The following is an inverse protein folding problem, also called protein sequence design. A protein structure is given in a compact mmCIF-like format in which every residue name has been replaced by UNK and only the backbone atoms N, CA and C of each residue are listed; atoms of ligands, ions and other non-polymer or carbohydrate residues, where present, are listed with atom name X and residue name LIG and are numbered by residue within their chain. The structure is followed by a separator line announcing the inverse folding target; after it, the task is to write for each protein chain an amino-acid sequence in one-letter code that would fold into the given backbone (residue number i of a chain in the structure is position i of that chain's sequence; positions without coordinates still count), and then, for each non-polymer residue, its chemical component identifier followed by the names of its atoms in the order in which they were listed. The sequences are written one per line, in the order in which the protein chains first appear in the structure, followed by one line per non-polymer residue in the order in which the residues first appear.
data_IF_012885942584
#
_entry.id   IF_012885942584
#
_cell.length_a   1.000
_cell.length_b   1.000
_cell.length_c   1.000
_cell.angle_alpha   90.00
_cell.angle_beta   90.00
_cell.angle_gamma   90.00
#
_symmetry.space_group_name_H-M   'P 1'
#
loop_
_entity.id
_entity.type
_entity.pdbx_description
1 polymer ?
#
# COMPACT_ATOMS: atom_id res chain seq x y z
N UNK A 1 37.75 33.33 42.36
CA UNK A 1 36.92 32.38 42.33
C UNK A 1 36.15 32.57 41.48
N UNK A 2 34.48 33.15 41.87
CA UNK A 2 33.41 32.47 41.38
C UNK A 2 33.58 32.67 39.79
N UNK A 3 33.98 34.10 39.41
CA UNK A 3 34.41 34.59 37.92
C UNK A 3 34.90 33.29 37.33
N UNK A 4 35.97 32.93 37.46
CA UNK A 4 36.50 32.16 36.92
C UNK A 4 36.38 30.82 36.71
N UNK A 5 35.16 30.90 37.14
CA UNK A 5 34.46 28.95 37.01
C UNK A 5 33.17 29.21 36.42
N UNK A 6 33.11 30.60 35.91
CA UNK A 6 31.73 30.72 35.03
C UNK A 6 31.76 30.27 33.58
N UNK A 7 33.01 30.39 32.62
CA UNK A 7 33.33 29.89 31.65
C UNK A 7 33.14 27.88 31.75
N UNK A 8 33.71 27.09 33.07
CA UNK A 8 33.58 26.94 32.60
C UNK A 8 31.98 26.33 33.00
N UNK A 9 31.27 26.14 34.03
CA UNK A 9 30.20 26.02 34.27
C UNK A 9 29.10 26.59 32.40
N UNK A 10 29.12 27.70 31.94
CA UNK A 10 28.75 27.94 30.94
C UNK A 10 29.31 26.65 29.92
N UNK A 11 30.96 26.31 29.15
CA UNK A 11 30.92 25.29 28.76
C UNK A 11 30.32 24.02 29.09
N UNK A 12 29.96 23.30 30.40
CA UNK A 12 29.15 22.29 30.86
C UNK A 12 28.05 22.28 30.25
N UNK A 13 27.36 23.42 30.51
CA UNK A 13 26.10 23.66 30.69
C UNK A 13 25.71 23.18 28.75
N UNK A 14 26.40 24.01 27.91
CA UNK A 14 26.39 23.85 26.56
C UNK A 14 26.20 22.67 25.89
N UNK A 15 27.69 21.75 26.70
CA UNK A 15 27.72 20.11 26.01
C UNK A 15 26.24 19.50 26.66
N UNK A 16 26.20 19.80 27.76
CA UNK A 16 24.70 18.85 28.56
C UNK A 16 23.66 19.57 27.23
N UNK A 17 23.17 20.44 27.05
CA UNK A 17 21.85 20.87 26.31
C UNK A 17 22.86 20.63 24.93
N UNK A 18 23.63 20.27 24.31
CA UNK A 18 23.89 19.78 23.04
C UNK A 18 23.77 18.22 23.19
N UNK A 19 24.26 17.65 23.96
CA UNK A 19 23.94 16.21 24.48
C UNK A 19 22.63 15.73 24.65
N UNK A 20 21.70 16.17 24.92
CA UNK A 20 20.64 15.85 25.48
C UNK A 20 19.34 16.11 24.08
N UNK A 21 19.80 17.86 22.86
CA UNK A 21 19.61 17.66 22.50
C UNK A 21 19.91 16.94 20.66
N UNK A 22 21.38 16.46 20.60
CA UNK A 22 20.81 15.30 19.55
C UNK A 22 20.48 13.94 20.29
N UNK A 23 20.72 13.69 21.57
CA UNK A 23 19.81 12.27 21.72
C UNK A 23 18.48 12.55 21.86
N UNK A 24 17.60 13.41 21.86
CA UNK A 24 16.35 13.95 22.08
C UNK A 24 16.11 13.98 20.35
N UNK A 25 16.68 14.27 19.62
CA UNK A 25 16.75 14.60 18.01
C UNK A 25 16.49 13.14 17.35
N UNK A 26 17.66 12.61 17.78
CA UNK A 26 17.83 10.84 17.59
C UNK A 26 16.85 10.12 17.60
N UNK A 27 16.41 10.33 19.22
CA UNK A 27 15.25 9.51 19.60
C UNK A 27 13.72 9.58 18.91
N UNK A 28 13.59 10.64 18.48
CA UNK A 28 12.40 11.36 18.11
C UNK A 28 12.34 11.26 16.82
N UNK A 29 13.68 11.09 15.98
CA UNK A 29 13.63 10.81 14.56
C UNK A 29 13.78 8.82 14.10
N UNK A 30 14.47 8.62 15.31
CA UNK A 30 14.66 7.02 15.08
C UNK A 30 13.56 6.13 14.58
N UNK A 31 13.22 5.41 13.25
CA UNK A 31 12.25 5.29 12.90
C UNK A 31 11.81 3.59 12.93
N UNK A 32 12.80 3.14 13.64
CA UNK A 32 12.99 1.84 14.62
C UNK A 32 12.06 1.74 16.13
N UNK A 33 11.78 2.53 16.55
CA UNK A 33 10.60 2.13 17.77
C UNK A 33 9.04 1.99 17.67
N UNK A 34 9.23 1.25 18.56
CA UNK A 34 7.54 0.20 18.80
C UNK A 34 6.69 1.99 19.05
N UNK A 35 5.97 2.07 18.76
CA UNK A 35 4.88 3.78 19.44
C UNK A 35 4.05 3.11 20.16
N UNK A 36 4.03 3.56 21.61
CA UNK A 36 2.79 3.22 22.49
C UNK A 36 2.10 3.70 22.42
N UNK A 37 0.71 3.54 22.04
CA UNK A 37 -0.10 4.16 21.41
C UNK A 37 -1.51 4.15 22.61
N UNK A 38 -1.71 5.85 22.87
CA UNK A 38 -3.13 6.07 23.89
C UNK A 38 -3.86 6.15 23.19
N UNK A 39 -5.60 5.74 23.70
CA UNK A 39 -6.60 6.06 23.06
C UNK A 39 -7.12 8.14 23.11
N UNK A 40 -6.36 7.92 24.13
CA UNK A 40 -7.01 9.38 24.71
C UNK A 40 -6.24 10.49 23.57
N UNK A 41 -5.23 9.99 22.88
CA UNK A 41 -4.59 10.63 21.83
C UNK A 41 -5.42 10.87 20.39
N UNK A 42 -6.48 11.75 20.63
CA UNK A 42 -7.15 11.43 19.35
C UNK A 42 -6.63 12.08 17.88
N UNK A 43 -5.54 12.62 18.15
CA UNK A 43 -4.70 13.01 16.80
C UNK A 43 -4.05 11.49 16.38
N UNK A 44 -3.25 10.95 17.60
CA UNK A 44 -3.07 9.95 16.90
C UNK A 44 -3.59 8.50 16.70
N UNK A 45 -4.77 8.28 17.32
CA UNK A 45 -5.90 7.36 16.62
C UNK A 45 -6.67 7.66 14.98
N UNK A 46 -6.59 9.00 14.77
CA UNK A 46 -7.00 9.75 13.68
C UNK A 46 -5.94 9.15 12.67
N UNK A 47 -4.29 9.30 13.11
CA UNK A 47 -3.09 9.04 12.13
C UNK A 47 -3.21 7.62 12.24
N UNK A 48 -3.89 6.64 12.82
CA UNK A 48 -3.65 5.40 13.15
C UNK A 48 -4.72 4.60 12.37
N UNK A 49 -6.06 5.07 12.14
CA UNK A 49 -6.84 4.55 12.00
C UNK A 49 -7.49 5.03 10.37
N UNK A 50 -7.67 6.05 10.18
CA UNK A 50 -8.23 6.85 9.23
C UNK A 50 -7.05 7.71 8.03
N UNK A 51 -5.33 8.09 8.30
CA UNK A 51 -4.46 8.42 7.42
C UNK A 51 -4.50 7.69 6.18
N UNK A 52 -4.40 6.18 6.30
CA UNK A 52 -3.98 5.44 5.62
C UNK A 52 -2.59 5.19 5.40
N UNK A 53 -1.59 5.50 6.58
CA UNK A 53 -0.38 4.97 6.47
C UNK A 53 -0.91 3.66 7.38
N UNK A 54 0.41 3.05 6.77
CA UNK A 54 0.31 1.53 7.20
C UNK A 54 1.27 0.50 8.38
N UNK A 55 0.12 0.78 9.40
CA UNK A 55 0.35 0.54 10.90
C UNK A 55 -0.11 -1.26 11.04
N UNK A 56 1.19 -1.83 11.56
CA UNK A 56 0.91 -2.76 12.11
C UNK A 56 0.82 -2.65 14.16
N UNK A 57 -0.16 -3.49 14.67
CA UNK A 57 -0.58 -2.70 15.84
C UNK A 57 -0.84 -4.34 16.54
N UNK A 58 -0.17 -4.33 18.07
CA UNK A 58 -0.55 -4.80 19.13
C UNK A 58 -1.32 -4.60 19.75
N UNK A 59 -1.92 -5.59 20.33
CA UNK A 59 -3.12 -5.37 21.33
C UNK A 59 -2.60 -6.19 22.47
N UNK A 60 -2.34 -4.75 23.38
CA UNK A 60 -1.28 -5.31 24.97
C UNK A 60 -1.77 -3.73 25.97
N UNK A 61 -2.39 -4.10 26.72
CA UNK A 61 -2.25 -3.75 28.26
C UNK A 61 -0.97 -2.94 28.64
N UNK A 62 -0.51 -1.38 29.60
CA UNK A 62 0.21 -0.89 30.17
C UNK A 62 1.07 -2.13 31.07
N UNK A 63 0.92 -3.02 31.46
CA UNK A 63 1.58 -4.13 32.50
C UNK A 63 2.03 -5.23 31.52
N UNK A 64 1.25 -5.56 30.47
CA UNK A 64 1.96 -6.25 29.29
C UNK A 64 3.14 -6.56 29.01
N UNK A 65 3.69 -7.96 28.94
CA UNK A 65 5.39 -8.32 28.81
C UNK A 65 5.02 -8.11 26.92
N UNK A 66 5.87 -7.08 25.88
CA UNK A 66 5.68 -7.24 25.10
C UNK A 66 6.49 -8.14 24.63
N UNK A 67 5.87 -9.27 23.38
CA UNK A 67 6.83 -10.68 22.53
C UNK A 67 7.81 -10.20 22.21
N UNK A 68 8.94 -10.45 22.40
CA UNK A 68 10.19 -10.33 21.35
C UNK A 68 10.15 -10.14 20.13
N UNK A 69 8.85 -10.94 19.15
CA UNK A 69 8.67 -10.43 18.22
C UNK A 69 8.50 -9.34 17.26
N UNK A 70 7.84 -9.04 18.34
CA UNK A 70 7.36 -7.26 17.89
C UNK A 70 8.33 -6.19 18.09
N UNK A 71 9.47 -6.35 19.14
CA UNK A 71 10.73 -5.35 19.22
C UNK A 71 11.81 -5.59 18.06
N UNK A 72 12.13 -6.44 17.63
CA UNK A 72 12.41 -7.37 16.39
C UNK A 72 11.99 -7.03 15.27
N UNK A 73 10.60 -6.90 14.80
CA UNK A 73 9.58 -6.62 13.80
C UNK A 73 10.15 -4.94 13.30
N UNK A 74 10.10 -4.13 14.02
CA UNK A 74 10.64 -2.68 13.95
C UNK A 74 11.43 -2.04 13.21
N UNK A 75 12.85 -2.70 13.16
CA UNK A 75 13.57 -2.54 12.12
C UNK A 75 13.28 -2.92 11.10
N UNK A 76 12.83 -4.17 10.73
CA UNK A 76 12.51 -4.56 9.36
C UNK A 76 11.38 -3.95 8.50
N UNK A 77 10.50 -2.97 9.63
CA UNK A 77 9.06 -2.36 8.75
C UNK A 77 9.96 -0.73 9.01
N UNK A 78 10.95 -0.38 9.35
CA UNK A 78 11.06 1.11 8.99
C UNK A 78 10.93 1.58 8.00
N UNK A 79 10.89 3.05 8.03
CA UNK A 79 11.02 4.08 6.63
C UNK A 79 9.62 4.12 6.03
N UNK A 80 9.15 2.46 6.30
CA UNK A 80 7.80 2.72 5.12
C UNK A 80 6.59 2.25 6.03
N UNK A 81 6.89 1.57 7.43
CA UNK A 81 5.51 1.13 8.03
C UNK A 81 5.70 1.56 9.56
N UNK A 82 4.41 1.48 10.35
CA UNK A 82 4.80 1.56 12.15
C UNK A 82 4.67 0.75 12.66
N UNK A 83 5.21 0.38 13.69
CA UNK A 83 4.78 -0.52 14.30
C UNK A 83 4.36 0.14 15.72
N UNK A 84 2.91 -0.28 16.46
CA UNK A 84 2.47 0.05 17.61
C UNK A 84 2.05 -0.59 18.59
N UNK A 85 1.54 -0.23 19.60
CA UNK A 85 1.22 -0.69 21.32
C UNK A 85 -0.03 -0.47 21.47
N UNK A 86 -1.46 -0.89 21.46
CA UNK A 86 -2.43 -0.19 21.81
C UNK A 86 -3.09 -0.92 23.16
N UNK A 87 -3.94 -0.62 24.00
CA UNK A 87 -4.39 -1.06 24.41
C UNK A 87 -6.54 -1.20 23.83
N UNK A 88 -6.42 -2.28 23.61
CA UNK A 88 -7.58 -2.70 22.94
C UNK A 88 -8.66 -2.68 23.12
N UNK A 89 -8.41 -2.77 24.55
CA UNK A 89 -9.55 -3.07 25.60
C UNK A 89 -10.45 -1.78 26.07
N UNK A 90 -9.45 -0.75 26.45
CA UNK A 90 -10.23 0.55 26.49
C UNK A 90 -10.78 0.94 25.20
N UNK A 91 -11.97 1.98 25.93
CA UNK A 91 -13.05 2.84 25.08
C UNK A 91 -12.72 3.57 24.29
N UNK A 92 -12.76 3.68 22.98
CA UNK A 92 -12.35 4.72 21.63
C UNK A 92 -13.44 6.29 22.11
N UNK A 93 -12.97 7.43 21.68
CA UNK A 93 -13.92 8.56 21.89
C UNK A 93 -15.67 7.68 21.27
N UNK A 94 -15.96 6.92 20.53
CA UNK A 94 -16.93 6.19 20.66
C UNK A 94 -17.87 5.41 21.28
N UNK A 95 -17.16 5.27 22.62
CA UNK A 95 -17.92 4.28 23.58
C UNK A 95 -17.70 2.81 23.48
N UNK A 96 -16.85 2.71 21.96
CA UNK A 96 -16.43 1.33 21.66
C UNK A 96 -15.03 0.75 21.93
N UNK A 97 -14.87 -0.21 22.05
CA UNK A 97 -13.20 -0.85 22.46
C UNK A 97 -12.81 -0.82 20.67
N UNK A 98 -11.36 -0.84 20.60
CA UNK A 98 -11.03 -1.02 19.56
C UNK A 98 -11.77 -2.64 19.06
N UNK A 99 -11.64 -3.48 19.76
CA UNK A 99 -11.98 -5.31 19.84
C UNK A 99 -13.30 -4.85 19.11
N UNK A 100 -14.44 -4.03 20.06
CA UNK A 100 -15.77 -4.29 18.97
C UNK A 100 -16.05 -3.33 17.90
N UNK A 101 -15.51 -2.19 18.06
CA UNK A 101 -15.51 -1.29 16.63
C UNK A 101 -15.35 -2.08 15.47
N UNK A 102 -13.96 -2.83 15.18
CA UNK A 102 -13.60 -3.13 14.17
C UNK A 102 -13.91 -4.64 14.13
N UNK A 103 -14.45 -5.75 15.06
CA UNK A 103 -14.39 -6.93 14.69
C UNK A 103 -13.22 -7.95 14.53
N UNK A 104 -12.15 -7.30 15.91
CA UNK A 104 -11.26 -8.15 15.97
C UNK A 104 -11.49 -9.05 17.08
N UNK A 105 -11.11 -9.93 16.98
CA UNK A 105 -11.08 -11.43 17.92
C UNK A 105 -10.27 -11.25 18.87
N UNK A 106 -10.82 -11.11 20.21
CA UNK A 106 -9.72 -11.36 21.53
C UNK A 106 -9.57 -12.88 21.70
N UNK A 107 -9.91 -13.80 21.12
CA UNK A 107 -9.74 -15.30 21.44
C UNK A 107 -8.63 -15.98 20.55
N UNK A 108 -7.86 -14.81 19.94
CA UNK A 108 -6.29 -15.49 19.71
C UNK A 108 -5.19 -13.85 20.06
N UNK A 109 -4.13 -14.85 21.07
CA UNK A 109 -3.61 -14.50 21.35
C UNK A 109 -1.73 -14.65 20.56
N UNK A 110 -1.20 -13.70 20.94
CA UNK A 110 -0.99 -12.09 20.97
C UNK A 110 -2.16 -11.61 19.76
N UNK A 111 -2.72 -10.78 20.40
CA UNK A 111 -3.99 -9.87 19.21
C UNK A 111 -3.13 -8.65 18.47
N UNK A 112 -2.71 -9.11 17.17
CA UNK A 112 -2.15 -8.70 16.45
C UNK A 112 -3.04 -8.05 14.64
N UNK A 113 -3.11 -6.91 14.55
CA UNK A 113 -3.78 -6.40 13.46
C UNK A 113 -2.78 -5.36 12.66
N UNK A 114 -3.39 -5.00 11.30
CA UNK A 114 -3.02 -4.51 10.66
C UNK A 114 -4.03 -3.07 9.79
N UNK A 115 -3.49 -2.11 9.84
CA UNK A 115 -4.05 -0.76 9.77
C UNK A 115 -3.35 -0.19 8.24
N UNK A 116 -3.77 -0.23 6.92
CA UNK A 116 -3.32 0.79 5.94
C UNK A 116 -4.25 1.22 4.75
N UNK A 117 -4.33 1.69 4.00
CA UNK A 117 -5.21 2.36 2.76
C UNK A 117 -6.11 2.76 2.65
N UNK A 118 -6.39 3.38 3.96
CA UNK A 118 -8.19 3.78 4.35
C UNK A 118 -9.11 2.46 4.67
N UNK A 119 -8.61 1.06 4.03
CA UNK A 119 -9.23 0.07 4.97
C UNK A 119 -9.41 0.03 6.23
N UNK A 120 -10.53 -0.78 6.77
CA UNK A 120 -10.65 -1.73 7.90
C UNK A 120 -9.48 -2.13 8.89
N UNK A 121 -9.41 -2.33 9.57
CA UNK A 121 -8.27 -3.16 11.00
C UNK A 121 -8.51 -4.74 10.25
N UNK A 122 -7.12 -4.88 9.78
CA UNK A 122 -7.53 -6.87 9.84
C UNK A 122 -6.51 -7.51 10.38
N UNK A 123 -7.33 -8.27 11.27
CA UNK A 123 -6.41 -8.97 11.99
C UNK A 123 -5.12 -10.11 11.26
N UNK A 124 -3.89 -10.25 11.90
CA UNK A 124 -3.41 -11.06 11.89
C UNK A 124 -3.55 -12.62 12.09
N UNK A 125 -2.85 -13.46 11.47
CA UNK A 125 -3.15 -14.58 11.92
C UNK A 125 -1.95 -15.71 12.36
N UNK A 126 -1.92 -16.22 13.52
CA UNK A 126 -0.65 -17.10 14.07
C UNK A 126 0.59 -17.27 13.71
N UNK A 127 0.34 -17.95 12.42
CA UNK A 127 1.00 -18.50 11.33
C UNK A 127 2.19 -17.41 11.06
N UNK A 128 1.63 -16.43 10.98
CA UNK A 128 2.85 -14.80 10.68
C UNK A 128 3.66 -14.40 11.80
N UNK A 129 3.21 -14.56 13.02
CA UNK A 129 3.90 -14.32 14.28
C UNK A 129 4.69 -15.45 15.01
N UNK A 130 5.37 -16.76 14.21
CA UNK A 130 6.40 -17.25 14.30
C UNK A 130 7.27 -16.56 14.26
N UNK A 131 7.90 -16.04 13.51
CA UNK A 131 8.86 -14.91 13.33
C UNK A 131 9.39 -13.35 13.11
N UNK A 132 9.73 -12.27 13.74
CA UNK A 132 9.81 -11.26 13.06
C UNK A 132 9.98 -11.23 11.34
N UNK A 133 10.62 -11.79 10.71
CA UNK A 133 10.38 -12.07 9.17
C UNK A 133 9.51 -12.10 8.79
N UNK A 134 8.95 -13.13 9.28
CA UNK A 134 7.21 -13.71 9.17
C UNK A 134 6.42 -12.92 9.11
N UNK A 135 6.44 -12.05 9.96
CA UNK A 135 5.48 -10.44 10.48
C UNK A 135 5.59 -9.86 9.56
N UNK A 136 7.20 -9.44 9.47
CA UNK A 136 7.38 -8.05 8.71
C UNK A 136 6.76 -8.54 6.98
N UNK A 137 6.95 -9.65 6.24
CA UNK A 137 6.81 -10.57 5.00
C UNK A 137 5.40 -10.25 4.75
N UNK A 138 4.57 -10.46 5.62
CA UNK A 138 3.03 -10.21 6.00
C UNK A 138 2.58 -9.00 5.79
N UNK A 139 2.92 -8.29 6.89
CA UNK A 139 2.85 -6.50 7.06
C UNK A 139 3.01 -5.87 5.37
N UNK A 140 3.91 -6.30 4.89
CA UNK A 140 4.77 -5.49 3.67
C UNK A 140 3.88 -5.76 2.48
N UNK A 141 3.37 -7.24 2.27
CA UNK A 141 2.88 -7.88 1.57
C UNK A 141 0.97 -7.42 1.53
N UNK A 142 0.45 -7.35 3.01
CA UNK A 142 -0.31 -6.86 3.48
C UNK A 142 -0.83 -5.28 2.87
N UNK A 143 -0.19 -4.35 3.17
CA UNK A 143 -0.44 -3.11 3.39
C UNK A 143 -0.01 -2.50 1.97
N UNK A 144 0.78 -3.00 0.89
CA UNK A 144 0.93 -2.77 -0.05
C UNK A 144 -0.06 -2.15 -1.25
N UNK A 145 0.11 -0.96 -1.56
CA UNK A 145 -1.28 -0.14 -2.53
C UNK A 145 -0.92 -0.87 -3.39
N UNK A 146 -1.99 -1.12 -4.60
CA UNK A 146 -2.32 -1.92 -5.30
C UNK A 146 -3.41 -0.89 -6.31
N UNK A 147 -3.10 -0.94 -7.86
CA UNK A 147 -3.47 -0.23 -8.49
C UNK A 147 -4.42 -1.46 -9.29
N UNK A 148 -5.59 -1.79 -8.58
CA UNK A 148 -6.45 -3.21 -9.45
C UNK A 148 -7.04 -2.78 -10.97
N UNK A 149 -6.78 -4.15 -11.66
CA UNK A 149 -7.53 -4.10 -13.36
C UNK A 149 -9.23 -4.04 -12.74
N UNK A 150 -9.87 -3.21 -13.94
CA UNK A 150 -11.19 -3.66 -14.13
C UNK A 150 -11.76 -3.72 -15.50
N UNK A 151 -12.26 -5.16 -15.79
CA UNK A 151 -12.78 -5.68 -17.47
C UNK A 151 -14.02 -5.37 -16.97
N UNK A 152 -14.71 -5.05 -16.27
CA UNK A 152 -16.33 -5.20 -16.48
C UNK A 152 -17.35 -3.82 -15.57
N UNK A 153 -18.34 -3.72 -15.78
CA UNK A 153 -19.06 -3.00 -14.88
C UNK A 153 -18.90 -3.79 -13.29
N UNK A 154 -19.23 -5.05 -13.27
CA UNK A 154 -19.37 -5.34 -11.76
C UNK A 154 -17.80 -5.34 -10.23
N UNK A 155 -17.33 -5.47 -11.58
CA UNK A 155 -15.63 -5.17 -11.37
C UNK A 155 -15.31 -3.44 -10.99
N UNK A 156 -15.90 -2.60 -11.59
CA UNK A 156 -15.70 -1.44 -11.90
C UNK A 156 -16.66 -0.86 -10.15
N UNK A 157 -17.58 -1.63 -9.88
CA UNK A 157 -18.42 -1.02 -9.01
C UNK A 157 -17.65 -1.83 -7.21
N UNK A 158 -17.25 -2.64 -7.72
CA UNK A 158 -16.34 -3.36 -6.57
C UNK A 158 -15.13 -2.61 -6.14
N UNK A 159 -14.44 -2.53 -6.64
CA UNK A 159 -13.08 -1.64 -7.03
C UNK A 159 -13.01 -0.32 -6.48
N UNK A 160 -14.02 0.13 -7.08
CA UNK A 160 -13.59 1.59 -7.54
C UNK A 160 -15.25 2.43 -6.65
N UNK A 161 -16.34 2.25 -7.34
CA UNK A 161 -17.64 2.66 -7.16
C UNK A 161 -18.07 2.73 -5.58
N UNK A 162 -18.15 1.64 -5.07
CA UNK A 162 -18.23 1.25 -3.44
C UNK A 162 -17.62 1.80 -3.01
N UNK A 163 -15.95 2.50 -3.09
CA UNK A 163 -15.28 3.26 -2.09
C UNK A 163 -15.76 4.63 -1.89
N UNK A 164 -15.40 5.22 -0.68
CA UNK A 164 -15.72 6.65 -0.62
C UNK A 164 -15.21 7.54 -1.54
N UNK A 165 -13.82 7.11 -2.30
CA UNK A 165 -13.29 7.80 -3.04
C UNK A 165 -12.11 6.76 -3.93
N UNK A 166 -12.31 7.12 -5.48
CA UNK A 166 -11.52 6.23 -6.44
C UNK A 166 -11.15 7.26 -7.32
N UNK A 167 -9.98 6.71 -7.79
CA UNK A 167 -9.26 7.37 -8.94
C UNK A 167 -9.04 5.86 -10.25
N UNK A 168 -10.07 6.28 -11.66
CA UNK A 168 -9.63 5.34 -12.32
C UNK A 168 -8.57 5.86 -13.24
N UNK A 169 -8.10 4.85 -13.82
CA UNK A 169 -7.27 5.44 -15.13
C UNK A 169 -7.97 4.62 -16.24
N UNK A 170 -8.14 5.15 -17.13
CA UNK A 170 -8.57 4.80 -18.39
C UNK A 170 -6.70 4.78 -19.31
N UNK A 171 -6.23 3.54 -19.55
CA UNK A 171 -5.42 3.31 -19.77
C UNK A 171 -5.23 2.96 -21.65
N UNK A 172 -4.63 4.23 -22.06
CA UNK A 172 -4.66 4.37 -23.57
C UNK A 172 -3.16 3.26 -24.22
N UNK A 173 -2.43 3.31 -23.50
CA UNK A 173 -1.37 2.29 -23.89
C UNK A 173 -0.65 1.69 -22.85
N UNK A 174 -0.10 0.39 -22.65
CA UNK A 174 0.80 0.08 -21.48
C UNK A 174 1.75 0.97 -20.66
N UNK A 175 1.73 1.26 -19.28
CA UNK A 175 2.34 2.38 -18.77
C UNK A 175 3.72 2.12 -18.45
N UNK A 176 4.69 2.85 -19.06
CA UNK A 176 5.71 3.23 -19.10
C UNK A 176 6.26 2.94 -17.89
N UNK A 177 7.78 2.47 -18.15
CA UNK A 177 8.61 2.52 -16.37
C UNK A 177 8.59 3.29 -15.79
N UNK A 178 8.43 4.74 -15.97
CA UNK A 178 8.72 5.98 -15.21
C UNK A 178 7.47 6.50 -15.02
N UNK A 179 6.03 6.07 -15.60
CA UNK A 179 4.83 6.31 -15.70
C UNK A 179 4.48 5.27 -13.84
N UNK A 180 4.75 3.93 -14.40
CA UNK A 180 4.75 3.17 -12.68
C UNK A 180 5.33 3.59 -12.04
N UNK A 181 6.46 4.15 -11.54
CA UNK A 181 6.95 4.96 -10.82
C UNK A 181 6.61 5.90 -9.96
N UNK A 182 5.91 6.85 -10.90
CA UNK A 182 5.00 8.36 -10.52
C UNK A 182 4.21 7.78 -10.28
N UNK A 183 3.47 7.05 -10.50
CA UNK A 183 2.05 6.58 -9.96
C UNK A 183 1.77 5.95 -8.67
N UNK A 184 3.01 4.88 -8.39
CA UNK A 184 3.29 4.57 -7.72
C UNK A 184 3.52 5.23 -5.80
N UNK A 185 4.14 6.58 -6.46
CA UNK A 185 4.33 7.55 -5.69
C UNK A 185 3.21 8.24 -5.25
N UNK A 186 2.26 8.84 -6.32
CA UNK A 186 1.47 9.16 -6.02
C UNK A 186 0.12 8.49 -5.42
N UNK A 187 -0.17 7.19 -5.42
CA UNK A 187 -0.91 6.23 -4.55
C UNK A 187 -0.32 6.58 -3.07
N UNK A 188 0.83 6.25 -3.03
CA UNK A 188 1.94 6.31 -1.53
C UNK A 188 1.38 7.63 -0.78
N UNK A 189 1.33 8.63 -1.92
CA UNK A 189 0.57 10.39 -1.46
C UNK A 189 -0.61 10.06 -0.84
N UNK A 190 -1.59 9.38 -1.68
CA UNK A 190 -3.08 9.05 -1.32
C UNK A 190 -3.40 7.92 -0.89
N UNK A 191 -3.07 7.53 0.21
CA UNK A 191 -3.49 5.93 0.68
C UNK A 191 -4.89 5.91 0.59
N UNK A 192 -5.46 6.81 1.19
CA UNK A 192 -6.66 6.80 1.45
C UNK A 192 -7.73 6.29 0.19
N UNK A 193 -7.26 6.83 -0.93
CA UNK A 193 -8.13 6.51 -2.55
C UNK A 193 -7.94 5.39 -2.13
N UNK A 194 -8.53 4.88 -3.03
CA UNK A 194 -8.79 3.76 -3.83
C UNK A 194 -8.09 4.03 -5.28
N UNK A 195 -7.27 3.08 -6.53
CA UNK A 195 -6.63 3.11 -7.59
C UNK A 195 -7.32 1.84 -8.44
N UNK A 196 -8.05 2.26 -9.66
CA UNK A 196 -8.09 0.82 -10.50
C UNK A 196 -7.46 2.04 -11.92
N UNK A 197 -7.66 0.65 -13.08
CA UNK A 197 -7.21 0.85 -14.03
C UNK A 197 -8.14 0.44 -15.42
N UNK A 198 -8.59 0.73 -16.18
CA UNK A 198 -9.11 0.40 -17.19
C UNK A 198 -8.44 0.10 -18.44
N UNK A 199 -8.46 -1.09 -19.84
CA UNK A 199 -8.29 -0.75 -20.60
C UNK A 199 -8.69 0.00 -21.71
N UNK A 200 -8.43 1.21 -22.22
CA UNK A 200 -9.20 2.06 -23.28
C UNK A 200 -9.10 1.61 -24.56
N UNK A 201 -8.28 0.61 -24.75
CA UNK A 201 -8.49 0.51 -26.15
C UNK A 201 -9.92 -0.35 -26.65
N UNK A 202 -10.15 -1.22 -25.45
CA UNK A 202 -11.26 -1.94 -25.55
C UNK A 202 -12.02 -2.15 -24.80
N UNK A 203 -12.26 -1.33 -23.83
CA UNK A 203 -13.05 -1.30 -23.11
C UNK A 203 -13.43 0.65 -23.14
N UNK A 204 -14.70 1.20 -22.72
CA UNK A 204 -15.43 2.53 -22.72
C UNK A 204 -16.00 2.75 -21.43
N UNK A 205 -16.26 4.07 -21.22
CA UNK A 205 -17.39 4.10 -20.03
C UNK A 205 -18.10 4.56 -20.36
N UNK A 206 -19.50 4.85 -19.65
CA UNK A 206 -20.76 5.17 -20.08
C UNK A 206 -21.06 6.56 -20.04
N UNK A 207 -19.92 7.48 -19.61
CA UNK A 207 -19.27 9.17 -19.09
C UNK A 207 -18.52 9.32 -19.81
N UNK A 208 -18.05 8.74 -21.15
CA UNK A 208 -17.16 9.35 -22.36
C UNK A 208 -17.30 10.83 -22.49
N UNK A 209 -18.52 11.52 -22.67
CA UNK A 209 -19.47 12.76 -23.04
C UNK A 209 -18.14 14.02 -21.73
N UNK A 210 -18.44 13.42 -20.41
CA UNK A 210 -17.26 13.52 -19.70
C UNK A 210 -15.76 14.35 -19.61
N UNK A 211 -15.44 13.00 -20.04
CA UNK A 211 -13.82 12.69 -20.55
C UNK A 211 -13.21 13.74 -21.56
N UNK A 212 -11.93 14.15 -21.52
CA UNK A 212 -11.09 14.59 -22.79
C UNK A 212 -11.40 13.72 -23.96
N UNK A 213 -11.61 13.72 -25.70
CA UNK A 213 -11.57 13.21 -26.59
C UNK A 213 -10.68 11.85 -26.67
N UNK A 214 -11.04 10.79 -27.03
CA UNK A 214 -9.75 9.70 -27.10
C UNK A 214 -9.00 9.97 -28.02
N UNK A 215 -8.05 10.04 -27.40
CA UNK A 215 -6.36 10.03 -28.53
C UNK A 215 -6.03 9.04 -28.06
N UNK A 216 -5.34 8.58 -29.50
CA UNK A 216 -4.64 6.82 -29.44
C UNK A 216 -3.54 7.10 -29.08
N UNK A 217 -2.90 6.37 -27.51
CA UNK A 217 -1.88 5.89 -26.79
C UNK A 217 -1.89 7.12 -25.48
N UNK A 218 -2.84 7.95 -25.51
CA UNK A 218 -3.27 8.70 -24.07
C UNK A 218 -3.46 8.01 -23.08
N UNK A 219 -3.33 8.66 -22.10
CA UNK A 219 -4.31 7.79 -20.93
C UNK A 219 -5.01 9.04 -20.29
N UNK A 220 -6.27 8.68 -19.76
CA UNK A 220 -6.97 9.89 -19.78
C UNK A 220 -7.64 9.13 -17.56
N UNK A 221 -7.74 10.38 -16.85
CA UNK A 221 -8.61 9.94 -15.45
C UNK A 221 -9.76 10.46 -15.25
N UNK A 222 -10.09 9.71 -13.58
CA UNK A 222 -11.02 10.25 -13.50
C UNK A 222 -11.00 10.34 -12.03
N UNK A 223 -11.22 10.89 -11.05
CA UNK A 223 -11.72 10.56 -9.85
C UNK A 223 -13.23 10.58 -9.39
N UNK A 224 -13.09 9.58 -9.32
CA UNK A 224 -14.74 9.20 -8.52
C UNK A 224 -14.96 9.18 -7.02
N UNK A 225 -15.62 10.03 -6.19
CA UNK A 225 -16.06 10.19 -4.73
C UNK A 225 -17.85 10.15 -4.58
N UNK A 226 -18.22 9.56 -3.31
CA UNK A 226 -19.28 9.22 -2.88
C UNK A 226 -19.62 10.67 -1.91
N UNK A 227 -20.12 11.52 -2.05
CA UNK A 227 -20.58 12.61 -0.98
C UNK A 227 -22.10 12.94 -1.00
N UNK A 228 -22.45 13.30 0.02
CA UNK A 228 -23.89 14.14 0.27
C UNK A 228 -24.23 14.84 -1.22
N UNK A 229 -25.31 15.02 -1.56
CA UNK A 229 -25.87 16.47 -2.37
C UNK A 229 -26.43 17.02 -0.95
N UNK A 230 -25.65 18.34 -1.50
CA UNK A 230 -26.24 19.56 -0.98
C UNK A 230 -27.45 19.72 -0.62
N UNK A 231 -28.69 19.83 -1.97
CA UNK A 231 -29.56 19.84 -2.53
C UNK A 231 -30.66 18.83 -1.49
N UNK A 232 -30.20 17.56 -1.84
CA UNK A 232 -31.27 16.08 -1.13
C UNK A 232 -30.57 15.47 0.11
N UNK A 233 -29.36 16.05 0.36
CA UNK A 233 -29.07 15.34 1.42
C UNK A 233 -28.37 13.75 1.53
N UNK A 234 -28.87 13.47 0.19
CA UNK A 234 -28.88 11.80 -0.36
C UNK A 234 -27.26 11.85 -0.71
N UNK A 235 -26.92 10.31 -0.33
CA UNK A 235 -25.61 10.01 -0.83
C UNK A 235 -25.75 9.72 -2.57
N UNK A 236 -24.65 10.54 -3.15
CA UNK A 236 -24.82 10.59 -4.48
C UNK A 236 -23.08 10.17 -4.87
N UNK A 237 -23.24 9.86 -5.98
CA UNK A 237 -21.86 9.03 -6.80
C UNK A 237 -21.59 10.27 -7.29
N UNK A 238 -20.11 11.26 -7.36
CA UNK A 238 -19.70 12.24 -8.25
C UNK A 238 -18.20 12.07 -8.70
N UNK A 239 -18.53 12.60 -9.55
CA UNK A 239 -17.08 12.56 -10.82
C UNK A 239 -16.41 13.64 -11.04
N UNK A 240 -15.00 13.68 -11.28
CA UNK A 240 -14.48 14.60 -12.00
C UNK A 240 -13.19 14.07 -12.94
N UNK A 241 -13.43 14.55 -13.98
CA UNK A 241 -12.31 13.99 -15.19
C UNK A 241 -11.17 14.90 -15.01
N UNK A 242 -9.90 14.42 -15.22
CA UNK A 242 -8.76 15.37 -15.62
C UNK A 242 -8.87 15.45 -16.82
N UNK A 243 -8.58 17.16 -17.29
CA UNK A 243 -8.78 17.39 -18.36
C UNK A 243 -7.47 18.63 -18.26
N UNK A 244 -6.59 18.90 -17.81
CA UNK A 244 -5.36 19.05 -17.94
C UNK A 244 -4.16 18.55 -19.13
N UNK A 245 -3.03 19.94 -19.91
CA UNK A 245 -2.99 19.62 -21.47
C UNK A 245 -1.84 18.46 -21.81
N UNK A 246 -1.37 18.17 -20.19
CA UNK A 246 -0.18 16.97 -19.64
C UNK A 246 -0.76 15.46 -18.93
N UNK A 247 -0.12 14.73 -19.58
CA UNK A 247 -0.72 13.26 -18.43
C UNK A 247 1.04 12.98 -17.73
N UNK A 248 1.33 13.56 -16.87
CA UNK A 248 2.29 13.46 -15.91
C UNK A 248 1.83 13.29 -14.43
N UNK A 249 3.35 13.49 -13.37
CA UNK A 249 3.11 13.48 -12.35
C UNK A 249 2.49 14.55 -11.41
N UNK A 250 3.31 15.75 -12.14
CA UNK A 250 2.77 17.16 -11.43
C UNK A 250 1.63 17.26 -11.65
N UNK A 251 1.06 17.19 -12.85
CA UNK A 251 -0.26 17.96 -13.53
C UNK A 251 -1.49 16.56 -12.72
N UNK A 252 -1.30 15.58 -12.67
CA UNK A 252 -2.11 14.61 -11.99
C UNK A 252 -2.12 14.70 -10.89
N UNK A 253 -0.77 14.91 -9.90
CA UNK A 253 -0.59 14.95 -8.55
C UNK A 253 -1.25 16.41 -8.08
N UNK A 254 -1.75 17.77 -8.82
CA UNK A 254 -1.95 18.57 -8.56
C UNK A 254 -3.63 18.47 -8.56
N UNK A 255 -4.31 18.18 -9.70
CA UNK A 255 -5.47 17.22 -9.93
C UNK A 255 -5.92 16.50 -8.60
N UNK A 256 -5.13 15.77 -8.06
CA UNK A 256 -5.61 14.59 -7.10
C UNK A 256 -5.24 15.66 -5.78
N UNK A 257 -5.16 16.43 -5.23
CA UNK A 257 -4.61 17.65 -3.84
C UNK A 257 -5.40 18.58 -4.17
N UNK A 258 -6.38 18.93 -5.31
CA UNK A 258 -6.76 20.14 -5.71
C UNK A 258 -8.89 19.68 -5.36
N UNK A 259 -8.99 17.80 -5.92
CA UNK A 259 -9.92 17.52 -5.79
C UNK A 259 -10.68 16.40 -4.78
N UNK A 260 -9.38 15.98 -3.95
CA UNK A 260 -9.80 14.67 -3.03
C UNK A 260 -10.97 15.69 -1.98
N UNK A 261 -10.40 16.11 -1.48
CA UNK A 261 -10.97 17.10 -0.24
C UNK A 261 -11.87 18.47 -1.09
N UNK A 262 -11.98 18.67 -2.08
CA UNK A 262 -12.91 19.49 -2.90
C UNK A 262 -14.61 19.81 -1.89
N UNK A 263 -15.03 20.44 -1.73
CA UNK A 263 -16.62 20.38 -1.42
C UNK A 263 -17.53 19.53 -1.84
N UNK A 264 -17.85 19.57 -3.21
CA UNK A 264 -18.55 19.01 -4.02
C UNK A 264 -17.82 18.98 -5.15
N UNK A 265 -18.21 17.35 -6.06
CA UNK A 265 -17.57 17.53 -7.20
C UNK A 265 -19.13 17.22 -7.83
N UNK A 266 -19.45 17.32 -8.91
CA UNK A 266 -20.36 17.26 -10.04
C UNK A 266 -21.06 15.47 -9.59
N UNK A 267 -22.30 15.81 -9.17
CA UNK A 267 -23.04 14.55 -9.45
C UNK A 267 -23.40 13.72 -10.48
N UNK A 268 -23.76 12.47 -10.75
CA UNK A 268 -23.82 11.68 -11.43
C UNK A 268 -24.90 10.92 -11.38
N UNK A 269 -26.08 11.42 -12.43
CA UNK A 269 -27.40 10.97 -12.43
C UNK A 269 -27.64 9.57 -12.49
N UNK A 270 -26.48 8.54 -13.24
CA UNK A 270 -26.39 7.49 -13.24
C UNK A 270 -24.90 6.60 -12.91
N UNK A 271 -24.54 5.41 -12.46
CA UNK A 271 -23.18 5.00 -12.54
C UNK A 271 -22.87 4.59 -12.91
N UNK A 272 -21.48 5.03 -13.47
CA UNK A 272 -20.92 4.43 -14.75
C UNK A 272 -20.96 3.44 -14.90
N UNK A 273 -21.33 2.66 -16.15
CA UNK A 273 -20.93 1.09 -16.87
C UNK A 273 -20.12 1.18 -17.75
N UNK A 274 -19.37 0.26 -17.86
CA UNK A 274 -18.18 -0.48 -18.30
C UNK A 274 -18.67 -1.01 -19.86
N UNK A 275 -18.34 -0.66 -21.26
CA UNK A 275 -18.97 -1.21 -22.36
C UNK A 275 -17.67 -1.60 -23.29
N UNK A 276 -18.17 -2.60 -23.97
CA UNK A 276 -16.88 -2.65 -25.36
C UNK A 276 -17.04 -1.85 -26.19
N UNK A 277 -15.85 -1.47 -26.52
CA UNK A 277 -15.72 -1.09 -27.57
C UNK A 277 -16.31 -1.62 -28.90
N UNK A 278 -17.37 -1.21 -29.85
CA UNK A 278 -17.35 -1.91 -31.10
C UNK A 278 -15.79 -1.53 -32.27
N UNK A 279 -15.47 -3.43 -32.22
CA UNK A 279 -14.42 -2.80 -33.53
C UNK A 279 -14.67 -2.56 -34.41
N UNK A 280 -14.33 -1.06 -34.90
CA UNK A 280 -14.99 -0.82 -36.30
C UNK A 280 -14.25 -1.73 -37.38
N UNK A 281 -15.26 -2.08 -37.90
CA UNK A 281 -15.01 -3.39 -38.63
C UNK A 281 -14.82 -2.32 -39.62
N UNK A 282 -13.04 -2.38 -40.37
CA UNK A 282 -12.89 -2.20 -41.88
C UNK A 282 -14.08 -2.92 -42.72
N UNK A 283 -15.01 -2.36 -43.47
CA UNK A 283 -15.27 -3.00 -44.06
C UNK A 283 -13.85 -3.68 -45.34
N UNK A 284 -13.62 -4.82 -45.36
CA UNK A 284 -12.38 -5.33 -46.57
C UNK A 284 -13.13 -4.74 -47.86
N UNK A 285 -12.84 -3.70 -48.36
CA UNK A 285 -13.18 -3.22 -49.77
C UNK A 285 -12.96 -4.42 -50.73
N UNK A 286 -13.85 -4.67 -50.88
CA UNK A 286 -13.98 -5.99 -52.09
C UNK A 286 -12.27 -6.50 -52.89
N UNK A 287 -11.68 -6.94 -52.57
CA UNK A 287 -10.24 -7.48 -53.04
C UNK A 287 -11.18 -8.12 -54.63
N UNK A 288 -10.66 -7.37 -55.45
CA UNK A 288 -10.67 -7.62 -57.11
C UNK A 288 -10.33 -9.54 -57.01
N UNK A 289 -11.28 -10.21 -57.91
CA UNK A 289 -10.43 -11.60 -57.82
C UNK A 289 -9.50 -11.58 -58.73
N UNK A 290 -8.23 -11.53 -58.82
CA UNK A 290 -7.15 -11.57 -59.40
C UNK A 290 -6.75 -13.28 -59.71
N UNK A 291 -7.02 -13.70 -60.45
CA UNK A 291 -6.20 -15.22 -61.11
C UNK A 291 -5.66 -15.73 -60.31
N UNK A 292 -6.14 -17.08 -60.52
CA UNK A 292 -5.78 -18.63 -59.83
C UNK A 292 -4.04 -18.75 -60.82
N UNK A 293 -3.35 -19.18 -60.16
CA UNK A 293 -1.78 -20.00 -60.42
C UNK A 293 -1.80 -21.07 -59.09
N UNK A 294 -1.71 -22.41 -60.47
CA UNK A 294 -1.83 -22.99 -59.45
C UNK A 294 -0.20 -23.51 -59.21
N UNK A 295 0.77 -23.59 -58.04
CA UNK A 295 1.46 -24.91 -57.81
C UNK A 295 1.97 -24.61 -56.89
N UNK A 296 2.44 -26.42 -56.17
CA UNK A 296 3.63 -26.73 -55.30
C UNK A 296 3.14 -26.33 -53.94
N UNK A 297 2.36 -27.93 -53.35
CA UNK A 297 2.74 -28.98 -52.27
C UNK A 297 4.63 -28.42 -52.22
N UNK A 298 4.79 -28.18 -51.28
CA UNK A 298 6.22 -28.75 -50.17
C UNK A 298 5.81 -28.28 -48.60
N UNK A 299 6.02 -29.46 -47.95
CA UNK A 299 6.55 -29.83 -46.46
C UNK A 299 6.79 -28.50 -45.73
N UNK A 300 6.64 -27.24 -44.88
CA UNK A 300 7.32 -27.12 -43.89
C UNK A 300 6.17 -26.43 -42.88
N UNK A 301 6.55 -27.90 -41.67
CA UNK A 301 5.37 -27.83 -40.84
C UNK A 301 7.15 -27.64 -39.90
N UNK A 302 7.42 -26.18 -39.42
CA UNK A 302 8.24 -25.89 -37.91
C UNK A 302 7.91 -24.88 -37.91
N UNK A 303 7.75 -24.00 -36.31
CA UNK A 303 8.12 -22.99 -35.89
C UNK A 303 6.61 -22.48 -36.20
N UNK A 304 5.67 -21.94 -35.45
CA UNK A 304 4.55 -20.72 -34.69
C UNK A 304 3.93 -21.23 -34.03
N UNK A 305 4.28 -21.27 -32.83
CA UNK A 305 3.65 -21.79 -31.38
C UNK A 305 4.52 -21.54 -30.48
N UNK A 306 4.79 -19.98 -30.33
CA UNK A 306 5.26 -19.41 -29.18
C UNK A 306 5.18 -18.24 -29.28
N UNK A 307 4.10 -17.34 -29.42
CA UNK A 307 3.54 -15.73 -29.16
C UNK A 307 2.16 -15.49 -28.56
N UNK A 308 1.69 -17.03 -27.89
CA UNK A 308 0.27 -16.32 -26.86
C UNK A 308 0.51 -17.40 -25.75
N UNK A 309 1.90 -17.23 -25.27
CA UNK A 309 2.45 -17.60 -23.72
C UNK A 309 1.45 -16.11 -23.07
N UNK A 310 0.13 -16.41 -22.47
CA UNK A 310 -0.79 -15.37 -21.62
C UNK A 310 0.59 -14.31 -20.97
N UNK A 311 0.42 -13.13 -20.97
CA UNK A 311 0.44 -11.97 -20.17
C UNK A 311 -0.41 -11.88 -18.59
N UNK A 312 -0.08 -13.31 -17.98
CA UNK A 312 -0.68 -13.08 -16.45
C UNK A 312 0.69 -12.87 -15.45
N UNK A 313 1.67 -12.02 -16.01
CA UNK A 313 2.94 -11.61 -15.34
C UNK A 313 3.28 -10.18 -15.50
N UNK A 314 2.58 -9.86 -15.05
CA UNK A 314 3.69 -8.35 -13.83
C UNK A 314 2.89 -7.53 -13.19
N UNK A 315 2.11 -8.29 -11.97
CA UNK A 315 1.55 -8.13 -10.85
C UNK A 315 1.71 -9.02 -9.94
N UNK A 316 2.98 -9.61 -9.06
CA UNK A 316 3.13 -10.61 -8.54
C UNK A 316 1.64 -10.56 -7.66
N UNK A 317 1.37 -11.68 -7.79
CA UNK A 317 0.63 -12.11 -6.62
C UNK A 317 1.45 -13.52 -5.29
N UNK A 318 2.40 -13.80 -6.01
CA UNK A 318 3.16 -14.75 -5.18
C UNK A 318 4.78 -14.42 -4.99
N UNK A 319 5.24 -14.96 -3.44
CA UNK A 319 6.31 -15.00 -2.87
C UNK A 319 7.77 -14.58 -3.69
N UNK A 320 8.33 -13.36 -3.55
CA UNK A 320 9.73 -13.26 -3.87
C UNK A 320 10.36 -13.85 -2.49
N UNK A 321 11.25 -14.68 -2.45
CA UNK A 321 12.36 -15.38 -2.16
C UNK A 321 13.64 -14.23 -2.07
N UNK A 322 13.98 -13.59 -2.09
CA UNK A 322 14.89 -12.68 -2.11
C UNK A 322 16.24 -13.05 -1.10
N UNK A 323 17.39 -13.78 -1.80
CA UNK A 323 18.53 -13.67 -1.56
C UNK A 323 19.04 -11.91 -1.63
N UNK A 324 19.81 -11.78 -0.34
CA UNK A 324 20.44 -11.03 0.08
C UNK A 324 21.62 -11.61 1.12
N UNK A 325 22.42 -12.16 0.16
CA UNK A 325 23.84 -12.57 0.81
C UNK A 325 25.01 -11.45 0.21
N UNK A 326 24.58 -10.54 0.35
CA UNK A 326 26.19 -9.73 0.36
C UNK A 326 26.89 -9.80 1.63
N UNK A 327 28.41 -10.84 1.47
CA UNK A 327 29.21 -10.74 1.94
C UNK A 327 30.36 -9.48 2.25
N UNK A 328 30.51 -9.50 3.49
CA UNK A 328 31.19 -8.17 4.05
C UNK A 328 32.18 -8.80 4.89
N UNK A 329 33.46 -9.67 4.28
CA UNK A 329 34.35 -10.01 4.29
C UNK A 329 35.55 -9.06 5.06
N UNK A 330 35.74 -8.91 6.32
CA UNK A 330 37.22 -7.97 6.80
C UNK A 330 37.55 -9.05 8.70
N UNK A 331 38.16 -9.58 8.07
CA UNK A 331 39.04 -10.51 9.28
C UNK A 331 39.37 -10.05 10.62
N UNK A 332 40.30 -10.63 11.30
CA UNK A 332 41.07 -10.54 12.22
C UNK A 332 40.70 -9.88 13.50
N UNK A 333 39.98 -10.29 14.67
CA UNK A 333 40.98 -11.53 15.62
C UNK A 333 40.98 -12.11 16.67
N UNK A 334 41.72 -13.00 16.48
CA UNK A 334 41.38 -14.07 17.89
C UNK A 334 40.94 -13.88 19.50
N UNK A 335 40.29 -14.81 19.72
CA UNK A 335 40.46 -15.19 21.36
C UNK A 335 39.64 -16.28 21.52
N UNK A 336 40.68 -17.34 21.56
CA UNK A 336 40.26 -18.82 22.21
C UNK A 336 39.51 -18.80 23.80
N UNK A 337 38.13 -18.59 23.53
CA UNK A 337 38.29 -19.27 25.21
C UNK A 337 36.97 -21.30 24.88
N UNK A 338 37.56 -22.10 25.58
CA UNK A 338 37.68 -23.04 25.93
C UNK A 338 36.26 -23.10 26.75
N UNK A 339 35.34 -23.52 26.33
CA UNK A 339 34.38 -23.89 27.40
C UNK A 339 33.64 -25.36 27.23
N UNK A 340 34.09 -26.27 27.99
CA UNK A 340 33.15 -27.38 29.04
C UNK A 340 32.49 -28.25 28.15
N UNK A 341 32.06 -29.35 27.35
CA UNK A 341 31.05 -30.26 27.56
C UNK A 341 30.92 -30.63 28.79
N UNK A 342 29.33 -30.32 28.76
CA UNK A 342 28.58 -30.86 29.84
C UNK A 342 28.15 -32.11 29.52
N UNK A 343 29.05 -33.45 29.65
CA UNK A 343 27.38 -34.74 29.15
C UNK A 343 27.50 -34.79 30.84
N UNK A 344 25.45 -35.15 31.00
CA UNK A 344 24.45 -35.05 31.71
C UNK A 344 24.00 -36.64 31.28
N UNK A 345 24.43 -37.83 31.34
CA UNK A 345 24.05 -38.89 32.03
C UNK A 345 24.01 -39.42 33.71
N UNK A 346 22.94 -39.85 33.52
CA UNK A 346 23.37 -40.87 35.06
C UNK A 346 22.82 -40.21 36.53
N UNK A 347 21.49 -40.08 36.83
CA UNK A 347 20.73 -41.59 38.24
C UNK A 347 19.75 -41.29 38.60
N UNK A 348 18.61 -41.87 38.32
CA UNK A 348 18.29 -43.14 38.68
C UNK A 348 17.40 -42.61 40.30
N UNK A 349 16.06 -42.69 40.47
CA UNK A 349 15.53 -42.93 41.84
C UNK A 349 14.22 -42.99 41.27
N UNK A 350 13.83 -44.23 42.59
CA UNK A 350 12.68 -45.25 42.99
C UNK A 350 11.22 -43.97 42.67
N UNK A 351 10.08 -45.13 42.33
CA UNK A 351 9.25 -45.30 42.47
C UNK A 351 8.12 -46.02 41.72
#
# INVERSE_FOLDING_TARGET
MWRDHWHVLAAVGAIVVALFGSAFLQFSTSQNHVYRLEVTDAAMMERVFRSGEPWVVLCSGPDDVLPEVFDEVSPRLAGKRFVGVLDCKQKLASGKSVLKRYGIRSSISPTVFTVANGEKPKQVFLNHLQSAKALAKHVKARTKKVMQQVQNSAQLEARCLSRSSCVLFLRGQRFQPYEKQWIEKLMHKHRTLSFAWIDSTSLKLSLENMLPDVSRGEHRMVLFRRQRDRETNKKVLAAKAYRGDAFNAVSVGTFLDQYVHAESLKPLAKSPKVLHRKKKNHASQPEQPEHKHPRRKHHRRKERDVEEKGDDYYFPQHVEQDEDERDDSNGFDDVEEEEDVLDLDDDSDEE
#
